data_IF_884242258240
#
_entry.id   IF_884242258240
#
_cell.length_a   1.000
_cell.length_b   1.000
_cell.length_c   1.000
_cell.angle_alpha   90.00
_cell.angle_beta   90.00
_cell.angle_gamma   90.00
#
_symmetry.space_group_name_H-M   'P 1'
#
loop_
_entity.id
_entity.type
_entity.pdbx_description
1 polymer ?
#
# COMPACT_ATOMS: atom_id res chain seq x y z
N UNK A 1 4.38 23.06 -19.56
CA UNK A 1 5.56 23.65 -20.13
C UNK A 1 6.18 22.31 -21.52
N UNK A 2 6.03 22.73 -22.60
CA UNK A 2 5.99 21.85 -23.71
C UNK A 2 7.74 20.68 -23.72
N UNK A 3 7.77 19.28 -24.06
CA UNK A 3 8.66 18.62 -23.89
C UNK A 3 10.05 18.71 -24.49
N UNK A 4 10.04 19.77 -25.30
CA UNK A 4 11.12 20.99 -26.30
C UNK A 4 11.58 21.81 -25.45
N UNK A 5 10.59 23.02 -24.70
CA UNK A 5 11.02 23.77 -24.00
C UNK A 5 11.49 23.39 -22.97
N UNK A 6 10.77 22.04 -21.95
CA UNK A 6 11.69 21.57 -20.53
C UNK A 6 13.21 21.01 -21.37
N UNK A 7 13.51 20.14 -22.72
CA UNK A 7 14.71 19.80 -22.63
C UNK A 7 15.76 21.33 -22.50
N UNK A 8 14.84 22.15 -23.22
CA UNK A 8 16.30 23.18 -23.81
C UNK A 8 16.38 24.12 -22.46
N UNK A 9 15.59 23.94 -21.26
CA UNK A 9 15.70 24.57 -20.15
C UNK A 9 17.20 23.64 -19.62
N UNK A 10 16.52 22.58 -19.09
CA UNK A 10 17.56 21.87 -18.60
C UNK A 10 18.92 21.56 -19.78
N UNK A 11 19.13 21.56 -20.52
CA UNK A 11 20.41 21.75 -21.51
C UNK A 11 20.74 23.19 -21.67
N UNK A 12 20.49 23.99 -20.98
CA UNK A 12 20.98 24.93 -20.17
C UNK A 12 21.23 25.36 -18.98
N UNK A 13 21.44 24.39 -18.41
CA UNK A 13 22.09 24.17 -17.24
C UNK A 13 23.22 24.32 -17.22
N UNK A 14 24.12 25.26 -17.11
CA UNK A 14 25.74 25.46 -16.85
C UNK A 14 26.14 24.55 -15.42
N UNK A 15 26.27 23.28 -15.37
CA UNK A 15 26.83 22.98 -14.42
C UNK A 15 28.23 23.22 -14.28
N UNK A 16 29.11 22.94 -13.21
CA UNK A 16 30.40 23.41 -13.21
C UNK A 16 31.26 22.43 -13.47
N UNK A 17 32.23 22.19 -14.21
CA UNK A 17 32.71 20.98 -15.44
C UNK A 17 33.04 19.89 -14.09
N UNK A 18 33.48 20.53 -12.79
CA UNK A 18 34.32 19.50 -11.53
C UNK A 18 32.83 19.01 -10.62
N UNK A 19 31.31 19.59 -10.94
CA UNK A 19 30.44 19.55 -10.09
C UNK A 19 30.18 18.02 -9.76
N UNK A 20 30.06 16.62 -10.55
CA UNK A 20 30.22 15.68 -10.17
C UNK A 20 31.71 15.32 -9.26
N UNK A 21 32.71 15.66 -9.66
CA UNK A 21 33.77 15.21 -8.66
C UNK A 21 33.85 15.58 -7.58
N UNK A 22 33.24 17.14 -7.09
CA UNK A 22 32.90 17.58 -6.10
C UNK A 22 31.64 17.05 -5.22
N UNK A 23 30.76 16.56 -6.00
CA UNK A 23 29.55 15.67 -5.03
C UNK A 23 29.88 14.56 -4.68
N UNK A 24 31.01 13.91 -5.44
CA UNK A 24 31.58 12.31 -5.03
C UNK A 24 32.32 12.61 -3.92
N UNK A 25 33.28 13.41 -4.05
CA UNK A 25 34.43 14.15 -2.52
C UNK A 25 33.44 14.53 -1.22
N UNK A 26 32.43 15.43 -1.59
CA UNK A 26 31.44 15.46 -0.37
C UNK A 26 30.79 14.33 -0.10
N UNK A 27 30.55 13.53 -0.44
CA UNK A 27 29.82 11.90 -0.37
C UNK A 27 30.84 11.28 0.52
N UNK A 28 31.75 11.26 -0.16
CA UNK A 28 33.28 10.20 0.33
C UNK A 28 33.61 10.89 1.69
N UNK A 29 33.06 12.63 1.94
CA UNK A 29 33.98 13.19 3.24
C UNK A 29 32.70 12.76 4.24
N UNK A 30 31.39 12.98 3.75
CA UNK A 30 30.78 12.41 4.33
C UNK A 30 30.48 10.98 5.22
N UNK A 31 30.51 10.05 4.23
CA UNK A 31 31.09 8.56 4.42
C UNK A 31 32.10 9.07 5.64
N UNK A 32 33.63 9.10 5.65
CA UNK A 32 34.58 9.29 6.20
C UNK A 32 34.25 9.98 7.90
N UNK A 33 33.46 10.65 7.97
CA UNK A 33 32.95 11.58 9.18
C UNK A 33 32.14 10.45 10.09
N UNK A 34 31.09 9.96 8.87
CA UNK A 34 30.08 8.66 9.50
C UNK A 34 30.67 7.63 10.54
N UNK A 35 32.37 7.30 9.45
CA UNK A 35 33.10 6.32 9.70
C UNK A 35 33.92 6.59 11.37
N UNK A 36 34.23 8.16 10.91
CA UNK A 36 35.35 8.10 12.16
C UNK A 36 34.16 8.39 13.77
N UNK A 37 32.72 8.81 13.62
CA UNK A 37 31.67 8.53 14.31
C UNK A 37 31.40 7.40 15.19
N UNK A 38 31.73 6.33 14.34
CA UNK A 38 31.44 5.01 14.31
C UNK A 38 32.80 4.40 15.09
N UNK A 39 34.10 4.90 14.88
CA UNK A 39 35.10 4.06 15.40
C UNK A 39 35.23 4.67 16.85
N UNK A 40 34.53 5.70 17.21
CA UNK A 40 35.10 6.63 18.41
C UNK A 40 34.11 5.93 19.57
N UNK A 41 33.35 5.13 19.40
CA UNK A 41 32.17 4.28 20.56
C UNK A 41 33.21 3.17 20.32
N UNK A 42 33.97 3.06 21.46
CA UNK A 42 34.26 1.80 21.87
C UNK A 42 35.28 1.66 23.11
N UNK A 43 35.18 0.73 23.90
CA UNK A 43 34.86 0.81 25.00
C UNK A 43 35.06 1.42 26.09
N UNK A 44 33.83 1.31 26.81
CA UNK A 44 33.77 1.30 28.43
C UNK A 44 32.00 1.02 29.33
N UNK A 45 31.14 0.73 28.55
CA UNK A 45 30.02 0.44 29.04
C UNK A 45 29.13 -0.74 28.63
N UNK A 46 29.93 -1.79 28.79
CA UNK A 46 29.69 -3.41 29.03
C UNK A 46 28.72 -3.68 29.81
N UNK A 47 28.17 -3.36 30.72
CA UNK A 47 26.91 -3.70 31.66
C UNK A 47 25.44 -3.33 31.74
N UNK A 48 25.07 -2.62 30.45
CA UNK A 48 23.50 -2.22 30.65
C UNK A 48 23.07 -2.76 29.39
N UNK A 49 23.40 -4.04 29.02
CA UNK A 49 22.33 -4.59 27.60
C UNK A 49 21.92 -5.74 27.81
N UNK A 50 20.73 -4.96 28.95
CA UNK A 50 19.60 -6.64 28.39
C UNK A 50 17.83 -5.42 28.69
N UNK A 51 17.76 -4.41 28.48
CA UNK A 51 16.71 -3.67 27.85
C UNK A 51 16.59 -2.89 27.09
N UNK A 52 17.21 -2.81 25.75
CA UNK A 52 17.23 -2.38 24.22
C UNK A 52 16.97 -3.25 23.10
N UNK A 53 16.90 -4.35 23.13
CA UNK A 53 16.89 -4.96 22.02
C UNK A 53 15.57 -5.23 20.93
N UNK A 54 14.55 -4.30 21.82
CA UNK A 54 13.36 -4.30 21.28
C UNK A 54 13.25 -2.87 20.20
N UNK A 55 14.23 -1.55 20.17
CA UNK A 55 14.51 -0.55 19.59
C UNK A 55 15.61 -0.64 18.28
N UNK A 56 16.20 -1.80 18.12
CA UNK A 56 17.19 -1.92 17.17
C UNK A 56 16.91 -2.78 15.62
N UNK A 57 15.35 -2.99 15.57
CA UNK A 57 15.09 -3.61 14.68
C UNK A 57 14.32 -2.74 13.47
N UNK A 58 13.94 -1.40 14.18
CA UNK A 58 13.36 -0.22 13.26
C UNK A 58 14.44 0.38 13.18
N UNK A 59 15.38 0.45 12.72
CA UNK A 59 16.72 1.25 12.22
C UNK A 59 17.62 1.03 11.18
N UNK A 60 17.05 -0.12 10.92
CA UNK A 60 17.87 -0.58 9.37
C UNK A 60 17.36 -0.67 8.21
N UNK A 61 15.97 0.08 8.23
CA UNK A 61 15.66 0.28 6.81
C UNK A 61 16.00 2.25 6.08
N UNK A 62 17.45 2.09 6.21
CA UNK A 62 17.40 3.48 5.32
C UNK A 62 18.81 3.65 4.67
N UNK A 63 18.07 2.87 3.28
CA UNK A 63 19.13 2.70 2.17
C UNK A 63 18.74 3.64 1.30
N UNK A 64 20.04 4.85 1.56
CA UNK A 64 20.70 5.81 1.03
C UNK A 64 20.33 5.58 -0.72
N UNK A 65 19.21 6.43 -1.18
CA UNK A 65 18.95 6.53 -2.48
C UNK A 65 20.17 6.13 -3.37
N UNK A 66 20.50 5.24 -4.42
CA UNK A 66 20.77 5.53 -5.67
C UNK A 66 20.20 6.22 -6.16
N UNK A 67 20.17 8.03 -6.74
CA UNK A 67 19.34 8.56 -7.41
C UNK A 67 19.42 8.12 -8.78
N UNK A 68 19.04 7.06 -9.65
CA UNK A 68 18.04 6.53 -10.63
C UNK A 68 16.95 7.67 -10.97
N UNK A 69 17.01 7.97 -11.76
CA UNK A 69 16.15 9.08 -12.10
C UNK A 69 14.87 8.11 -11.74
N UNK A 70 14.10 7.77 -10.72
CA UNK A 70 12.68 7.27 -10.95
C UNK A 70 11.38 8.18 -11.46
N UNK A 71 10.40 7.73 -12.25
CA UNK A 71 9.24 8.18 -12.56
C UNK A 71 8.68 9.48 -11.03
N UNK A 72 8.46 10.62 -11.07
CA UNK A 72 7.73 10.95 -9.95
C UNK A 72 6.03 10.66 -10.33
N UNK A 73 4.88 10.40 -9.08
CA UNK A 73 3.92 10.33 -9.65
C UNK A 73 3.18 10.66 -10.54
N UNK A 74 3.46 12.45 -10.52
CA UNK A 74 2.86 12.97 -11.64
C UNK A 74 3.27 12.42 -13.03
N UNK A 75 4.66 12.37 -13.45
CA UNK A 75 5.17 11.31 -14.75
C UNK A 75 4.55 10.30 -14.60
N UNK A 76 4.37 9.50 -13.76
CA UNK A 76 3.52 7.91 -14.06
C UNK A 76 1.97 8.08 -14.74
N UNK A 77 1.47 9.03 -13.77
CA UNK A 77 0.40 9.71 -14.54
C UNK A 77 0.61 10.34 -16.05
N UNK A 78 1.03 11.07 -16.60
CA UNK A 78 1.70 11.14 -17.87
C UNK A 78 1.84 9.88 -18.93
N UNK A 79 2.61 8.97 -18.11
CA UNK A 79 2.83 7.39 -18.44
C UNK A 79 1.40 6.87 -19.27
N UNK A 80 0.69 6.79 -18.44
CA UNK A 80 -0.51 6.66 -18.48
C UNK A 80 -1.77 7.25 -19.29
N UNK A 81 -1.05 8.10 -19.85
CA UNK A 81 -1.58 9.53 -20.73
C UNK A 81 -3.03 10.20 -19.77
N UNK A 82 -3.17 10.54 -18.91
CA UNK A 82 -3.92 11.03 -17.56
C UNK A 82 -3.10 12.45 -17.20
N UNK A 83 -3.08 13.33 -18.22
CA UNK A 83 -2.51 14.51 -17.68
C UNK A 83 -3.23 15.43 -16.92
N UNK A 84 -4.76 15.05 -16.33
CA UNK A 84 -5.36 15.58 -15.24
C UNK A 84 -4.75 15.26 -14.03
N UNK A 85 -4.53 13.56 -14.06
CA UNK A 85 -3.92 13.08 -13.02
C UNK A 85 -2.78 13.62 -12.61
N UNK A 86 -1.76 13.88 -13.78
CA UNK A 86 -0.53 14.55 -13.49
C UNK A 86 -0.46 15.90 -13.06
N UNK A 87 -0.89 16.74 -13.12
CA UNK A 87 -1.35 17.95 -12.39
C UNK A 87 -1.57 17.97 -11.06
N UNK A 88 -2.76 17.10 -10.88
CA UNK A 88 -3.46 17.15 -9.62
C UNK A 88 -2.41 15.88 -8.56
N UNK A 89 -0.96 15.70 -9.08
CA UNK A 89 -0.20 15.02 -8.55
C UNK A 89 1.08 16.53 -8.20
N UNK A 90 0.70 17.35 -9.26
CA UNK A 90 1.90 18.73 -8.68
C UNK A 90 0.72 19.37 -8.36
N UNK A 91 0.03 19.65 -7.52
CA UNK A 91 -0.55 20.47 -6.72
C UNK A 91 -0.86 20.19 -5.23
N UNK A 92 -1.06 21.19 -4.24
CA UNK A 92 -0.82 21.08 -3.00
C UNK A 92 -1.76 20.04 -1.82
N UNK A 93 -2.55 19.37 -2.78
CA UNK A 93 -3.60 18.05 -2.57
C UNK A 93 -2.51 17.08 -2.75
N UNK A 94 -1.79 16.65 -3.34
CA UNK A 94 -0.91 15.79 -3.21
C UNK A 94 0.22 15.66 -2.32
N UNK A 95 0.20 14.38 -1.58
CA UNK A 95 0.95 14.08 -0.60
C UNK A 95 2.09 13.13 -0.98
N UNK A 96 3.20 13.55 -1.01
CA UNK A 96 4.58 12.99 -1.25
C UNK A 96 5.13 11.93 -0.45
N UNK A 97 5.03 11.12 -0.48
CA UNK A 97 5.46 9.58 0.42
C UNK A 97 6.70 9.30 0.43
N UNK A 98 6.93 8.56 -0.53
CA UNK A 98 8.26 7.44 -0.83
C UNK A 98 8.35 6.70 0.48
N UNK A 99 7.59 6.29 0.94
CA UNK A 99 7.70 5.45 1.85
C UNK A 99 8.38 3.90 1.26
N UNK A 100 9.22 3.26 1.42
CA UNK A 100 9.43 1.84 0.93
C UNK A 100 9.51 0.43 2.20
N UNK A 101 8.85 -0.25 1.84
CA UNK A 101 8.99 -1.68 2.57
C UNK A 101 9.34 -2.86 1.39
N UNK A 102 10.18 -3.92 2.37
CA UNK A 102 10.73 -5.25 2.03
C UNK A 102 9.69 -6.09 1.67
N UNK A 103 9.15 -6.76 0.64
CA UNK A 103 8.50 -8.29 0.58
C UNK A 103 8.69 -9.15 -0.09
N UNK A 104 9.07 -9.90 0.00
CA UNK A 104 9.90 -11.19 -0.72
C UNK A 104 11.30 -10.91 -0.98
N UNK A 105 10.96 -11.14 -2.17
CA UNK A 105 11.99 -10.34 -3.27
C UNK A 105 11.95 -9.01 -3.80
N UNK A 106 11.08 -8.17 -3.21
CA UNK A 106 10.96 -7.00 -4.05
C UNK A 106 10.96 -5.98 -3.17
N UNK A 107 11.51 -4.75 -3.11
CA UNK A 107 11.14 -3.40 -2.40
C UNK A 107 10.15 -2.62 -3.34
N UNK A 108 8.79 -2.84 -2.12
CA UNK A 108 7.97 -1.40 -2.71
C UNK A 108 7.88 -0.38 -2.23
N UNK A 109 7.91 0.92 -2.67
CA UNK A 109 7.73 2.33 -2.54
C UNK A 109 6.23 2.47 -2.61
N UNK A 110 5.67 3.22 -1.74
CA UNK A 110 4.71 3.97 -1.85
C UNK A 110 4.66 5.51 -2.05
N UNK A 111 4.88 5.69 -3.35
CA UNK A 111 5.64 7.20 -4.03
C UNK A 111 4.41 8.84 -3.04
N UNK A 112 3.60 8.39 -3.46
CA UNK A 112 2.37 9.56 -2.93
C UNK A 112 1.23 9.20 -3.68
N UNK A 113 0.10 10.06 -3.02
CA UNK A 113 -1.43 10.17 -3.25
C UNK A 113 -2.08 11.45 -3.31
N UNK A 114 -2.79 11.64 -3.68
CA UNK A 114 -4.18 12.48 -4.21
C UNK A 114 -5.24 12.15 -4.16
N UNK A 115 -5.97 12.74 -3.48
CA UNK A 115 -7.96 12.86 -3.34
C UNK A 115 -8.60 13.78 -4.05
N UNK A 116 -9.41 13.83 -4.80
CA UNK A 116 -10.33 14.95 -5.24
C UNK A 116 -11.34 14.79 -6.30
N UNK A 117 -11.77 15.80 -6.73
CA UNK A 117 -13.63 15.49 -7.71
C UNK A 117 -12.24 16.24 -9.07
N UNK A 118 -13.40 15.13 -10.11
CA UNK A 118 -12.13 15.98 -11.09
C UNK A 118 -10.93 15.96 -11.64
N UNK A 119 -9.65 15.40 -11.11
CA UNK A 119 -8.59 15.17 -11.03
C UNK A 119 -7.61 14.05 -11.87
N UNK A 120 -8.67 13.40 -12.50
CA UNK A 120 -8.00 12.26 -13.46
C UNK A 120 -9.32 11.96 -14.63
N UNK A 121 -8.84 12.54 -15.92
CA UNK A 121 -9.79 11.54 -17.32
C UNK A 121 -10.41 10.30 -17.06
N UNK A 122 -10.18 8.93 -15.72
CA UNK A 122 -10.84 8.01 -15.58
C UNK A 122 -11.88 8.29 -14.78
N UNK A 123 -12.40 9.34 -14.06
CA UNK A 123 -13.47 9.92 -13.60
C UNK A 123 -14.79 9.80 -15.10
N UNK A 124 -15.81 9.18 -14.80
CA UNK A 124 -16.39 9.09 -15.37
C UNK A 124 -17.57 10.02 -14.80
N UNK A 125 -17.70 10.22 -13.97
CA UNK A 125 -18.53 11.41 -12.74
C UNK A 125 -17.82 12.40 -12.91
N UNK A 126 -17.97 13.28 -13.03
CA UNK A 126 -17.08 14.03 -12.80
C UNK A 126 -17.80 15.07 -11.01
N UNK A 127 -18.43 14.67 -10.54
CA UNK A 127 -19.18 15.28 -9.30
C UNK A 127 -18.26 14.19 -8.47
N UNK A 128 -18.07 13.20 -8.69
CA UNK A 128 -17.63 12.59 -7.48
C UNK A 128 -16.10 12.51 -7.09
N UNK A 129 -15.40 12.56 -5.65
CA UNK A 129 -14.25 12.83 -5.50
C UNK A 129 -13.61 11.05 -5.44
N UNK A 130 -12.64 11.26 -6.22
CA UNK A 130 -11.93 10.16 -5.94
C UNK A 130 -10.17 10.16 -5.27
N UNK A 131 -9.37 8.76 -4.92
CA UNK A 131 -8.63 8.61 -4.19
C UNK A 131 -7.70 7.85 -5.35
N UNK A 132 -6.21 8.56 -5.68
CA UNK A 132 -5.33 8.09 -6.14
C UNK A 132 -4.11 7.54 -5.58
N UNK A 133 -3.37 6.62 -5.72
CA UNK A 133 -2.32 5.92 -5.01
C UNK A 133 -0.76 5.64 -6.06
N UNK A 134 -0.36 5.89 -6.09
CA UNK A 134 1.09 5.95 -6.65
C UNK A 134 2.45 5.04 -5.96
N UNK A 135 2.48 3.45 -6.51
CA UNK A 135 3.15 2.44 -5.95
C UNK A 135 3.92 2.08 -6.93
N UNK A 136 5.48 2.15 -6.72
CA UNK A 136 6.50 1.13 -7.80
C UNK A 136 6.87 0.10 -7.12
N UNK A 137 7.29 -1.10 -7.72
CA UNK A 137 8.21 -1.91 -7.37
C UNK A 137 8.97 -2.39 -8.11
N UNK A 138 10.23 -2.99 -7.42
CA UNK A 138 11.61 -3.24 -8.18
C UNK A 138 12.39 -4.67 -7.54
N UNK A 139 12.75 -5.47 -7.69
CA UNK A 139 13.54 -6.69 -6.85
C UNK A 139 14.96 -5.88 -6.00
N UNK A 140 14.84 -6.68 -5.09
CA UNK A 140 15.68 -6.23 -3.81
C UNK A 140 17.20 -6.68 -4.70
N UNK A 141 17.48 -7.13 -5.11
CA UNK A 141 18.51 -7.92 -5.65
C UNK A 141 18.87 -6.88 -7.15
N UNK A 142 18.43 -6.10 -7.55
CA UNK A 142 18.60 -5.06 -8.47
C UNK A 142 18.57 -5.49 -9.81
N UNK A 143 17.94 -6.75 -9.91
CA UNK A 143 17.56 -7.40 -11.04
C UNK A 143 16.91 -6.82 -11.74
N UNK A 144 16.20 -5.63 -12.62
CA UNK A 144 14.97 -5.29 -13.72
C UNK A 144 14.30 -6.48 -13.87
N UNK A 145 12.96 -5.21 -13.57
CA UNK A 145 11.87 -6.51 -13.77
C UNK A 145 11.45 -6.18 -15.47
N UNK A 146 10.98 -6.91 -16.08
CA UNK A 146 10.13 -7.41 -17.58
C UNK A 146 9.30 -8.12 -17.71
N UNK A 147 8.42 -7.77 -18.69
CA UNK A 147 7.43 -8.84 -19.06
C UNK A 147 8.04 -10.80 -18.58
N UNK A 148 8.82 -10.71 -19.08
CA UNK A 148 9.45 -11.96 -19.05
C UNK A 148 9.23 -12.71 -16.97
N UNK A 149 10.21 -12.16 -16.59
CA UNK A 149 10.15 -12.21 -15.07
C UNK A 149 9.25 -11.93 -14.27
N UNK A 150 8.42 -10.61 -14.94
CA UNK A 150 7.36 -10.14 -13.79
C UNK A 150 5.62 -10.05 -14.07
N UNK A 151 4.65 -10.88 -13.94
CA UNK A 151 3.68 -10.16 -14.16
C UNK A 151 3.23 -8.62 -13.80
N UNK A 152 3.40 -7.60 -14.89
CA UNK A 152 2.95 -5.75 -13.96
C UNK A 152 1.54 -6.14 -14.55
N UNK A 153 0.73 -7.09 -15.27
CA UNK A 153 -1.04 -6.72 -15.40
C UNK A 153 -1.53 -6.38 -14.22
N UNK A 154 -2.64 -5.66 -13.90
CA UNK A 154 -3.06 -5.19 -12.43
C UNK A 154 -3.61 -6.11 -11.66
N UNK A 155 -3.14 -6.54 -10.68
CA UNK A 155 -3.41 -7.92 -9.85
C UNK A 155 -2.95 -9.26 -10.49
N UNK A 156 -1.73 -8.79 -11.35
CA UNK A 156 -0.98 -10.33 -11.82
C UNK A 156 0.18 -10.50 -10.76
N UNK A 157 0.95 -9.93 -10.56
CA UNK A 157 2.14 -9.75 -9.59
C UNK A 157 1.34 -9.62 -8.35
N UNK A 158 0.77 -8.36 -8.04
CA UNK A 158 0.26 -8.04 -6.87
C UNK A 158 -0.88 -7.64 -6.90
N UNK A 159 -2.09 -7.67 -6.11
CA UNK A 159 -3.34 -7.18 -5.60
C UNK A 159 -2.66 -5.90 -4.69
N UNK A 160 -2.89 -4.65 -5.22
CA UNK A 160 -3.03 -3.03 -4.96
C UNK A 160 -4.57 -2.67 -4.20
N UNK A 161 -4.84 -2.61 -2.84
CA UNK A 161 -6.07 -2.51 -2.19
C UNK A 161 -5.65 -1.66 -1.32
N UNK A 162 -7.14 -0.52 -1.05
CA UNK A 162 -7.19 -0.15 0.61
C UNK A 162 -7.46 -1.22 1.01
N UNK A 163 -7.53 -0.69 2.88
CA UNK A 163 -8.21 -1.52 4.23
C UNK A 163 -8.43 -0.02 4.85
N UNK A 164 -9.26 -0.24 5.91
CA UNK A 164 -10.01 0.71 6.74
C UNK A 164 -10.42 -0.25 8.32
N UNK A 165 -9.46 0.96 9.02
CA UNK A 165 -9.35 -0.36 10.73
C UNK A 165 -10.74 -0.13 10.95
N UNK A 166 -11.42 -1.03 11.81
CA UNK A 166 -12.89 -1.33 12.38
C UNK A 166 -13.75 -1.64 10.93
N UNK A 167 -13.07 -2.17 10.07
CA UNK A 167 -14.64 -2.57 9.07
C UNK A 167 -13.44 -3.85 8.55
N UNK A 168 -14.47 -4.44 8.11
CA UNK A 168 -14.18 -6.01 7.51
C UNK A 168 -13.20 -5.79 6.33
N UNK A 169 -12.06 -6.70 6.07
CA UNK A 169 -11.59 -6.32 4.86
C UNK A 169 -12.39 -6.74 3.57
N UNK A 170 -13.26 -7.48 3.39
CA UNK A 170 -14.69 -7.90 2.62
C UNK A 170 -15.49 -6.89 2.49
N UNK A 171 -15.63 -5.58 2.75
CA UNK A 171 -16.55 -4.64 2.91
C UNK A 171 -15.91 -3.10 2.41
N UNK A 172 -14.85 -2.89 2.82
CA UNK A 172 -13.97 -1.81 2.20
C UNK A 172 -12.44 -2.28 1.73
N UNK A 173 -12.29 -2.50 0.34
CA UNK A 173 -11.23 -2.77 -0.52
C UNK A 173 -11.83 -2.05 -1.57
N UNK A 174 -10.73 -2.32 -2.59
CA UNK A 174 -10.45 -2.28 -4.17
C UNK A 174 -11.89 -2.66 -4.86
N UNK A 175 -12.07 -3.73 -4.70
CA UNK A 175 -13.17 -3.96 -5.47
C UNK A 175 -14.87 -3.81 -5.18
N UNK A 176 -15.00 -3.13 -3.93
CA UNK A 176 -16.24 -2.95 -3.01
C UNK A 176 -16.25 -0.74 -3.77
N UNK A 177 -14.76 -0.28 -3.55
CA UNK A 177 -14.82 1.00 -3.44
C UNK A 177 -14.82 1.34 -4.86
N UNK A 178 -15.16 0.56 -5.53
CA UNK A 178 -15.53 0.99 -7.18
C UNK A 178 -14.16 1.48 -7.96
N UNK A 179 -13.39 0.57 -7.60
CA UNK A 179 -11.57 0.83 -7.40
C UNK A 179 -11.66 -0.20 -8.73
N UNK A 180 -10.02 0.31 -9.42
CA UNK A 180 -9.20 -0.18 -10.64
C UNK A 180 -7.83 0.29 -10.11
N UNK A 181 -7.29 -0.53 -10.96
CA UNK A 181 -5.54 -0.35 -10.76
C UNK A 181 -4.80 -0.44 -12.29
N UNK A 182 -4.20 0.33 -12.84
CA UNK A 182 -3.89 0.31 -14.01
C UNK A 182 -2.02 0.55 -13.90
N UNK A 183 -0.86 0.03 -14.37
CA UNK A 183 0.29 -0.66 -14.51
C UNK A 183 1.17 -0.85 -15.73
N UNK A 184 2.59 -0.44 -15.62
CA UNK A 184 3.05 -0.52 -16.53
C UNK A 184 4.76 -0.82 -16.37
N UNK A 185 5.41 -1.59 -16.85
CA UNK A 185 6.68 -1.36 -16.49
C UNK A 185 7.73 -0.11 -17.06
N UNK A 186 8.65 0.53 -16.54
CA UNK A 186 9.63 1.25 -16.98
C UNK A 186 11.24 1.26 -16.54
N UNK A 187 11.81 0.93 -17.24
CA UNK A 187 13.60 0.96 -16.58
C UNK A 187 13.50 -0.22 -15.48
N UNK A 188 12.95 -1.16 -15.56
CA UNK A 188 13.23 -2.35 -15.00
C UNK A 188 12.53 -2.13 -13.61
N UNK A 189 11.45 -1.38 -13.13
CA UNK A 189 10.12 -1.11 -12.32
C UNK A 189 8.79 -0.82 -12.97
N UNK A 190 8.26 -1.63 -11.97
CA UNK A 190 6.64 -1.51 -11.99
C UNK A 190 6.32 -0.53 -11.17
N UNK A 191 5.61 0.15 -12.13
CA UNK A 191 4.82 1.08 -11.77
C UNK A 191 2.73 1.07 -11.63
N UNK A 192 2.66 0.51 -10.31
CA UNK A 192 1.04 1.23 -10.21
C UNK A 192 0.38 1.78 -9.63
N UNK A 193 -0.80 2.35 -10.42
CA UNK A 193 -1.68 3.72 -9.78
C UNK A 193 -3.12 2.98 -9.28
N UNK A 194 -3.60 2.79 -8.59
CA UNK A 194 -4.41 2.48 -7.56
C UNK A 194 -5.80 3.83 -8.13
N UNK A 195 -6.79 3.69 -8.21
CA UNK A 195 -7.99 4.31 -8.16
C UNK A 195 -9.40 3.66 -8.01
N UNK A 196 -9.54 4.30 -6.68
CA UNK A 196 -10.67 4.38 -5.80
C UNK A 196 -11.65 5.60 -5.39
N UNK A 197 -13.31 5.35 -5.16
CA UNK A 197 -14.00 5.88 -4.41
C UNK A 197 -12.96 6.78 -3.45
N UNK A 198 -13.69 8.14 -2.90
CA UNK A 198 -12.83 8.47 -1.73
C UNK A 198 -12.50 7.93 -0.85
N UNK A 199 -11.09 7.79 -0.46
CA UNK A 199 -10.68 6.73 0.78
C UNK A 199 -10.91 8.21 2.46
N UNK A 200 -11.41 9.64 1.95
CA UNK A 200 -11.42 10.34 2.57
C UNK A 200 -12.69 10.63 3.58
N UNK A 201 -13.74 9.85 3.30
CA UNK A 201 -14.80 9.84 4.32
C UNK A 201 -14.15 8.86 5.50
N UNK A 202 -13.44 7.68 5.12
CA UNK A 202 -13.15 7.04 6.69
C UNK A 202 -12.05 7.48 7.50
N UNK A 203 -11.56 8.82 6.95
CA UNK A 203 -10.53 9.34 7.42
C UNK A 203 -10.23 9.50 8.74
N UNK A 204 -11.52 9.41 9.58
CA UNK A 204 -11.86 8.91 11.22
C UNK A 204 -11.42 7.87 11.41
N UNK A 205 -10.84 6.50 10.80
CA UNK A 205 -10.24 5.65 11.45
C UNK A 205 -8.76 5.62 10.44
N UNK A 206 -7.74 4.74 11.14
CA UNK A 206 -6.72 4.55 10.25
C UNK A 206 -7.21 3.62 9.08
N UNK A 207 -6.93 4.14 7.74
CA UNK A 207 -6.70 3.91 6.26
C UNK A 207 -5.50 3.45 6.06
N UNK A 208 -5.32 1.77 5.49
CA UNK A 208 -3.91 1.29 5.14
C UNK A 208 -4.11 1.70 3.70
N UNK A 209 -3.08 0.83 2.65
CA UNK A 209 -2.69 0.36 1.41
C UNK A 209 -1.89 -0.88 1.34
N UNK A 210 -2.89 -1.70 1.00
CA UNK A 210 -1.89 -3.26 0.82
C UNK A 210 -1.62 -3.18 -0.14
N UNK A 211 -0.38 -4.16 -0.11
CA UNK A 211 0.31 -4.77 -1.57
C UNK A 211 0.50 -6.37 -1.11
N UNK A 212 -0.52 -7.18 -1.53
CA UNK A 212 0.13 -8.93 -1.60
C UNK A 212 0.08 -9.09 -3.00
N UNK A 213 0.78 -10.59 -2.89
CA UNK A 213 1.42 -11.43 -3.79
C UNK A 213 -0.46 -12.33 -4.31
N UNK A 214 -0.01 -12.03 -5.44
CA UNK A 214 -1.43 -12.90 -6.80
C UNK A 214 -2.77 -12.00 -6.49
N UNK A 215 -3.51 -12.46 -7.25
CA UNK A 215 -4.98 -11.72 -7.52
C UNK A 215 -6.10 -12.72 -6.64
N UNK A 216 -6.43 -12.07 -5.26
CA UNK A 216 -6.83 -12.10 -4.52
C UNK A 216 -8.01 -10.78 -4.31
N UNK A 217 -9.42 -11.28 -3.97
CA UNK A 217 -10.07 -10.37 -2.61
C UNK A 217 -9.64 -10.32 -1.37
N UNK A 218 -9.25 -9.33 -0.93
CA UNK A 218 -9.32 -9.22 0.70
C UNK A 218 -9.96 -10.16 1.46
N UNK A 219 -10.03 -10.73 2.17
CA UNK A 219 -10.80 -11.58 3.56
C UNK A 219 -10.01 -12.24 5.11
N UNK A 220 -10.08 -12.53 5.66
CA UNK A 220 -9.54 -12.97 7.05
C UNK A 220 -8.41 -14.20 6.48
N UNK A 221 -8.45 -14.39 5.38
CA UNK A 221 -7.13 -15.72 4.86
C UNK A 221 -5.84 -14.86 4.95
N UNK A 222 -6.30 -13.74 4.57
CA UNK A 222 -4.98 -12.63 4.60
C UNK A 222 -4.88 -11.76 5.95
N UNK A 223 -5.78 -11.30 6.52
CA UNK A 223 -5.22 -9.97 7.23
C UNK A 223 -6.03 -10.31 8.46
N UNK A 224 -6.03 -10.08 9.53
CA UNK A 224 -5.85 -10.46 10.85
C UNK A 224 -7.16 -9.20 11.34
N UNK A 225 -7.61 -8.84 12.60
CA UNK A 225 -7.99 -7.61 13.25
C UNK A 225 -8.08 -7.79 14.49
N UNK A 226 -7.51 -7.07 14.97
CA UNK A 226 -7.02 -6.77 16.76
C UNK A 226 -8.29 -5.95 17.11
N UNK A 227 -8.90 -6.32 18.44
CA UNK A 227 -9.84 -5.69 19.11
C UNK A 227 -10.54 -4.33 18.78
N UNK A 228 -9.38 -4.01 19.22
CA UNK A 228 -9.59 -2.36 18.58
C UNK A 228 -9.43 -1.61 16.57
N UNK A 229 -9.71 -2.87 16.26
CA UNK A 229 -9.77 -2.71 14.57
C UNK A 229 -8.58 -2.31 14.16
N UNK A 230 -7.96 -2.43 14.46
CA UNK A 230 -6.11 -2.15 13.77
C UNK A 230 -6.54 -4.26 12.91
N UNK A 231 -5.72 -3.43 11.32
CA UNK A 231 -6.21 -4.87 10.81
C UNK A 231 -4.29 -5.15 10.02
N UNK A 232 -3.89 -6.55 11.10
CA UNK A 232 -2.71 -6.97 10.24
C UNK A 232 -2.59 -7.59 9.15
N UNK A 233 -1.08 -7.65 8.15
CA UNK A 233 -1.10 -8.47 7.31
C UNK A 233 -0.94 -10.18 7.84
N UNK A 234 -1.28 -11.17 7.63
CA UNK A 234 -1.02 -12.20 8.15
C UNK A 234 0.56 -13.20 7.75
N UNK A 235 1.09 -13.77 8.56
CA UNK A 235 2.44 -14.62 8.51
C UNK A 235 2.39 -15.25 6.86
N UNK A 236 1.61 -15.66 6.82
CA UNK A 236 1.65 -16.56 5.60
C UNK A 236 1.11 -15.88 4.33
N UNK A 237 1.15 -14.28 4.66
CA UNK A 237 0.99 -13.32 3.18
C UNK A 237 2.30 -12.68 2.76
N UNK A 238 2.74 -12.97 1.80
CA UNK A 238 3.75 -12.06 1.03
C UNK A 238 3.23 -10.79 0.73
N UNK A 239 3.05 -9.91 1.93
CA UNK A 239 2.75 -8.45 1.21
C UNK A 239 3.49 -7.26 2.31
N UNK A 240 3.06 -5.93 2.14
CA UNK A 240 3.44 -5.08 3.16
C UNK A 240 1.79 -4.28 3.07
N UNK A 241 2.13 -3.22 3.97
CA UNK A 241 0.93 -2.08 4.17
C UNK A 241 1.36 -1.03 4.67
N UNK A 242 1.13 -0.01 4.15
CA UNK A 242 1.66 1.48 4.25
C UNK A 242 0.15 2.22 5.03
N UNK A 243 0.18 3.10 5.93
CA UNK A 243 -0.53 4.06 6.49
C UNK A 243 -0.90 5.02 5.72
N UNK A 244 -1.92 5.64 4.67
CA UNK A 244 -1.88 6.43 4.58
C UNK A 244 -2.61 7.79 5.27
N UNK A 245 -1.66 8.87 5.05
CA UNK A 245 -2.04 10.20 5.80
C UNK A 245 -3.16 11.21 5.39
N UNK A 246 -4.41 10.72 5.39
CA UNK A 246 -5.48 11.49 5.19
C UNK A 246 -5.43 12.33 6.70
N UNK A 247 -6.06 13.43 5.86
CA UNK A 247 -6.62 14.43 6.71
C UNK A 247 -8.12 14.40 7.37
N UNK A 248 -8.09 14.00 8.57
CA UNK A 248 -9.41 13.60 9.51
C UNK A 248 -10.49 14.30 9.57
N UNK A 249 -10.32 15.45 9.01
CA UNK A 249 -11.39 16.62 8.97
C UNK A 249 -11.94 16.17 7.85
N UNK A 250 -11.73 15.16 6.47
CA UNK A 250 -12.64 15.08 5.62
C UNK A 250 -13.62 14.15 5.73
N UNK A 251 -13.17 13.65 7.03
CA UNK A 251 -14.45 12.54 7.32
C UNK A 251 -15.72 12.61 7.60
N UNK A 252 -16.04 11.22 6.95
CA UNK A 252 -17.67 11.68 7.09
C UNK A 252 -18.03 9.84 7.17
N UNK A 253 -18.92 9.83 8.47
CA UNK A 253 -19.21 8.58 8.90
C UNK A 253 -20.24 8.23 8.60
N UNK A 254 -21.40 9.03 8.13
CA UNK A 254 -22.43 8.91 7.31
C UNK A 254 -21.94 8.22 6.69
N UNK A 255 -21.81 8.92 5.36
CA UNK A 255 -21.24 8.83 3.79
C UNK A 255 -20.68 7.08 3.97
N UNK A 256 -19.58 6.52 5.30
CA UNK A 256 -18.77 5.68 5.31
C UNK A 256 -19.59 4.89 5.36
N UNK A 257 -21.00 4.79 6.55
CA UNK A 257 -22.08 4.05 6.69
C UNK A 257 -22.73 4.02 5.62
N UNK A 258 -23.41 4.55 4.68
CA UNK A 258 -23.99 4.43 4.03
C UNK A 258 -23.51 3.83 2.31
N UNK A 259 -22.13 3.97 2.74
CA UNK A 259 -21.07 3.12 1.28
C UNK A 259 -20.81 1.60 2.11
N UNK A 260 -21.06 1.09 3.20
CA UNK A 260 -20.92 -0.48 3.65
C UNK A 260 -22.06 -1.12 3.82
N UNK A 261 -23.52 -0.10 4.15
CA UNK A 261 -24.54 -0.78 3.91
C UNK A 261 -25.38 -1.16 2.30
N UNK A 262 -24.32 -0.29 1.62
CA UNK A 262 -24.65 -0.48 -0.21
C UNK A 262 -24.34 -1.68 -0.26
N UNK A 263 -23.12 -1.81 0.24
CA UNK A 263 -22.01 -3.32 -0.93
C UNK A 263 -23.22 -4.75 -0.25
N UNK A 264 -23.81 -4.32 0.83
CA UNK A 264 -24.35 -5.70 0.79
C UNK A 264 -23.69 -6.73 1.70
N UNK A 265 -22.28 -6.64 2.34
CA UNK A 265 -21.59 -7.55 2.77
C UNK A 265 -21.02 -7.15 4.64
N UNK A 266 -21.30 -8.02 5.46
CA UNK A 266 -21.14 -7.51 6.40
C UNK A 266 -19.98 -7.11 6.64
N UNK A 267 -19.81 -5.68 7.72
CA UNK A 267 -19.20 -4.65 7.34
C UNK A 267 -18.48 -4.91 8.61
N UNK A 268 -19.03 -5.35 10.31
CA UNK A 268 -18.80 -4.96 11.26
C UNK A 268 -17.03 -6.21 11.55
N UNK A 269 -16.15 -5.71 11.60
CA UNK A 269 -15.19 -6.97 12.02
C UNK A 269 -15.15 -8.07 13.17
N UNK A 270 -14.32 -8.98 12.06
CA UNK A 270 -14.21 -9.75 13.71
C UNK A 270 -12.83 -10.11 13.92
N UNK A 271 -12.78 -10.54 15.03
CA UNK A 271 -11.46 -10.79 15.55
C UNK A 271 -11.26 -12.32 15.00
N UNK A 272 -9.57 -12.64 15.11
CA UNK A 272 -9.43 -13.94 14.88
C UNK A 272 -10.02 -14.91 16.02
N UNK A 273 -10.23 -14.83 16.71
CA UNK A 273 -11.03 -15.34 18.21
C UNK A 273 -12.73 -15.58 17.90
N UNK A 274 -13.23 -14.76 17.31
CA UNK A 274 -14.65 -14.68 16.46
C UNK A 274 -14.51 -15.68 15.22
N UNK A 275 -14.21 -15.26 14.35
CA UNK A 275 -13.88 -15.90 13.56
C UNK A 275 -13.38 -17.72 13.44
N UNK A 276 -12.70 -18.36 14.43
CA UNK A 276 -13.06 -19.42 14.92
C UNK A 276 -13.56 -20.01 15.58
N UNK A 277 -14.34 -19.40 16.08
CA UNK A 277 -15.71 -19.64 16.46
C UNK A 277 -16.79 -20.23 15.50
N UNK A 278 -16.63 -18.74 14.23
CA UNK A 278 -17.53 -19.00 13.60
C UNK A 278 -17.47 -20.64 12.35
N UNK A 279 -16.13 -20.63 12.55
CA UNK A 279 -15.39 -21.79 11.39
C UNK A 279 -16.06 -23.12 11.90
N UNK A 280 -15.73 -23.29 13.47
CA UNK A 280 -15.71 -24.02 14.35
C UNK A 280 -17.45 -24.90 14.41
N UNK A 281 -18.69 -23.58 14.35
CA UNK A 281 -19.71 -23.80 14.37
C UNK A 281 -20.22 -24.09 12.67
N UNK A 282 -19.75 -23.93 11.50
CA UNK A 282 -19.74 -24.24 10.14
C UNK A 282 -19.32 -25.34 9.59
N UNK A 283 -18.45 -26.11 10.60
CA UNK A 283 -17.93 -27.36 10.89
C UNK A 283 -19.25 -28.88 11.09
N UNK A 284 -20.50 -27.87 11.53
CA UNK A 284 -21.22 -28.66 12.05
C UNK A 284 -22.18 -29.51 10.75
N UNK A 285 -22.38 -30.66 10.85
CA UNK A 285 -23.20 -31.17 9.84
C UNK A 285 -24.64 -31.17 10.24
N UNK A 286 -25.59 -30.86 9.76
CA UNK A 286 -26.92 -31.25 10.00
C UNK A 286 -27.38 -32.13 9.59
N UNK A 287 -28.04 -33.16 10.12
CA UNK A 287 -28.34 -34.39 9.72
C UNK A 287 -29.92 -34.05 9.79
N UNK A 288 -30.61 -34.25 8.87
CA UNK A 288 -32.14 -34.01 9.13
C UNK A 288 -32.95 -35.43 8.71
N UNK A 289 -33.44 -35.91 9.86
CA UNK A 289 -34.85 -37.01 9.63
C UNK A 289 -35.75 -36.54 9.87
N UNK A 290 -36.92 -36.90 9.47
CA UNK A 290 -38.33 -37.37 9.97
C UNK A 290 -38.67 -38.41 10.07
N UNK A 291 -39.55 -38.19 10.93
CA UNK A 291 -40.39 -39.73 11.26
C UNK A 291 -41.73 -39.99 10.16
N UNK A 292 -42.06 -41.10 10.24
CA UNK A 292 -43.33 -40.97 9.37
C UNK A 292 -44.79 -40.95 9.93
N UNK A 293 -44.98 -39.74 10.77
CA UNK A 293 -45.59 -38.89 11.71
C UNK A 293 -45.39 -37.39 11.46
N UNK A 294 -44.47 -37.33 10.84
CA UNK A 294 -44.05 -35.42 10.33
C UNK A 294 -43.17 -34.88 11.59
N UNK A 295 -42.75 -35.43 12.96
CA UNK A 295 -41.71 -34.74 13.69
C UNK A 295 -40.37 -34.90 12.74
N UNK A 296 -39.66 -33.66 12.90
CA UNK A 296 -38.20 -33.61 12.42
C UNK A 296 -36.89 -33.47 13.65
N UNK A 297 -36.16 -34.50 13.37
CA UNK A 297 -35.31 -34.41 14.31
C UNK A 297 -33.89 -34.12 13.46
N UNK A 298 -32.76 -33.15 14.19
CA UNK A 298 -32.13 -32.47 14.03
C UNK A 298 -30.95 -33.34 14.62
N UNK A 299 -30.07 -33.74 13.69
CA UNK A 299 -28.66 -34.84 14.59
C UNK A 299 -27.34 -33.50 14.18
N UNK A 300 -26.80 -32.36 14.73
CA UNK A 300 -25.60 -31.96 14.70
C UNK A 300 -24.49 -32.70 15.49
N UNK A 301 -23.65 -33.09 14.20
CA UNK A 301 -22.12 -33.53 14.42
C UNK A 301 -20.91 -32.52 13.74
N UNK A 302 -19.93 -32.91 14.34
CA UNK A 302 -18.98 -32.39 14.07
C UNK A 302 -18.45 -33.30 12.54
N UNK A 303 -17.78 -32.24 11.13
CA UNK A 303 -17.58 -32.59 10.76
C UNK A 303 -15.99 -33.27 10.76
N UNK A 304 -15.70 -34.69 10.07
CA UNK A 304 -15.05 -35.35 10.01
C UNK A 304 -13.45 -35.21 9.51
#
# INVERSE_FOLDING_TARGET
MNRQNYRAAFDAVDFSPDFEERTLQKLAAMRHASEKEQNKMSMNRMKKITLLAAAAVALLAVTVSAAVLWLTPAQVAEELNDPMLAEAFQSEAAVILNETQTVGDYTVTLMGMVSGANISQWCADVQESRTYAVVSVVRTDGTPLTEENYDVVPCGAFTVTPLVSGYDPRAVNVFTLNGACSSFLRDGRAYYVLDTQSLEIFSDHTVYLALYEGFAAPSYERFSLAEDGTVDLRDNVTGCMFTLPLDTHTADPDAARAFVESTGIPWEPMTDAQLAVQEAHEDLEVEKSADGVGNQTFLIQEAN
#
